data_IF_156946989503
#
_entry.id   IF_156946989503
#
_cell.length_a   1.000
_cell.length_b   1.000
_cell.length_c   1.000
_cell.angle_alpha   90.00
_cell.angle_beta   90.00
_cell.angle_gamma   90.00
#
_symmetry.space_group_name_H-M   'P 1'
#
loop_
_entity.id
_entity.type
_entity.pdbx_description
1 polymer ?
#
# COMPACT_ATOMS: atom_id res chain seq x y z
N UNK A 1 -7.90 -2.95 24.79
CA UNK A 1 -7.98 -3.27 23.42
C UNK A 1 -6.84 -3.49 22.46
N UNK A 2 -5.36 -3.94 23.34
CA UNK A 2 -4.11 -4.04 22.86
C UNK A 2 -3.84 -5.09 21.76
N UNK A 3 -4.44 -6.52 22.37
CA UNK A 3 -4.34 -8.01 21.53
C UNK A 3 -4.46 -7.67 20.50
N UNK A 4 -5.44 -7.03 20.02
CA UNK A 4 -6.20 -7.42 18.28
C UNK A 4 -5.68 -7.35 17.31
N UNK A 5 -4.47 -5.72 17.39
CA UNK A 5 -4.06 -5.01 16.72
C UNK A 5 -3.22 -5.81 16.34
N UNK A 6 -2.40 -6.70 17.43
CA UNK A 6 -1.16 -7.54 17.02
C UNK A 6 -1.10 -8.60 16.61
N UNK A 7 -2.48 -9.27 16.56
CA UNK A 7 -3.18 -10.38 15.66
C UNK A 7 -2.72 -9.95 14.33
N UNK A 8 -3.39 -9.20 13.95
CA UNK A 8 -3.50 -8.15 12.53
C UNK A 8 -2.38 -7.98 12.07
N UNK A 9 -2.06 -7.28 12.82
CA UNK A 9 -0.17 -7.10 12.31
C UNK A 9 0.69 -7.97 11.30
N UNK A 10 0.54 -9.73 12.42
CA UNK A 10 1.32 -10.72 12.39
C UNK A 10 0.52 -11.22 10.97
N UNK A 11 -0.78 -11.33 10.71
CA UNK A 11 -1.47 -12.16 9.73
C UNK A 11 -1.17 -11.14 8.79
N UNK A 12 -1.06 -9.70 8.15
CA UNK A 12 -0.30 -9.26 7.31
C UNK A 12 1.18 -9.11 7.13
N UNK A 13 1.91 -9.33 7.82
CA UNK A 13 3.07 -9.83 7.81
C UNK A 13 3.33 -11.23 7.44
N UNK A 14 2.66 -12.08 7.78
CA UNK A 14 2.79 -13.43 7.02
C UNK A 14 2.14 -13.54 6.02
N UNK A 15 1.13 -12.61 5.60
CA UNK A 15 0.72 -12.87 4.37
C UNK A 15 1.54 -12.18 2.94
N UNK A 16 2.68 -11.02 3.50
CA UNK A 16 3.70 -10.47 3.00
C UNK A 16 4.72 -11.35 2.76
N UNK A 17 5.17 -12.15 3.88
CA UNK A 17 6.05 -12.82 3.84
C UNK A 17 5.95 -14.35 2.62
N UNK A 18 5.05 -14.38 2.57
CA UNK A 18 4.57 -15.98 2.12
C UNK A 18 4.14 -15.23 0.44
N UNK A 19 3.92 -13.83 -0.09
CA UNK A 19 4.52 -13.49 -0.97
C UNK A 19 5.64 -13.38 -1.64
N UNK A 20 6.39 -13.19 -0.76
CA UNK A 20 7.80 -12.67 -1.25
C UNK A 20 8.44 -14.08 -2.00
N UNK A 21 8.27 -15.11 -0.35
CA UNK A 21 8.19 -16.53 -1.02
C UNK A 21 7.92 -17.15 -2.18
N UNK A 22 6.82 -17.28 -2.72
CA UNK A 22 6.27 -17.19 -3.96
C UNK A 22 7.40 -16.78 -4.92
N UNK A 23 7.62 -15.12 -4.62
CA UNK A 23 8.35 -14.82 -5.69
C UNK A 23 10.40 -15.17 -5.93
N UNK A 24 10.81 -15.57 -4.75
CA UNK A 24 12.08 -16.57 -5.02
C UNK A 24 11.36 -17.89 -5.41
N UNK A 25 10.55 -18.44 -5.13
CA UNK A 25 10.10 -19.63 -5.85
C UNK A 25 10.22 -19.83 -7.35
N UNK A 26 9.53 -18.80 -7.89
CA UNK A 26 9.67 -18.76 -9.48
C UNK A 26 10.92 -18.24 -10.07
N UNK A 27 11.82 -17.05 -9.27
CA UNK A 27 13.11 -17.16 -10.25
C UNK A 27 13.91 -18.54 -9.81
N UNK A 28 13.65 -19.19 -8.27
CA UNK A 28 14.72 -20.20 -8.27
C UNK A 28 14.26 -21.53 -9.47
N UNK A 29 12.84 -20.96 -9.79
CA UNK A 29 12.32 -22.41 -10.97
C UNK A 29 13.11 -22.15 -11.98
N UNK A 30 13.40 -20.50 -12.43
CA UNK A 30 14.15 -20.31 -13.91
C UNK A 30 15.21 -20.53 -13.63
N UNK A 31 16.56 -20.40 -12.79
CA UNK A 31 17.74 -20.71 -12.67
C UNK A 31 17.62 -22.08 -12.85
N UNK A 32 17.00 -23.49 -11.53
CA UNK A 32 17.00 -24.67 -12.33
C UNK A 32 16.84 -24.98 -13.70
N UNK A 33 15.82 -24.21 -14.58
CA UNK A 33 15.11 -24.55 -16.09
C UNK A 33 16.24 -23.95 -16.74
N UNK A 34 17.58 -23.47 -16.32
CA UNK A 34 18.48 -22.75 -17.19
C UNK A 34 18.52 -21.87 -17.97
N UNK A 35 17.45 -21.09 -17.15
CA UNK A 35 17.08 -19.70 -18.04
C UNK A 35 17.07 -18.25 -17.36
N UNK A 36 18.34 -17.92 -17.24
CA UNK A 36 18.97 -17.07 -16.03
C UNK A 36 18.63 -15.78 -16.59
N UNK A 37 18.38 -15.32 -18.13
CA UNK A 37 18.04 -14.19 -18.05
C UNK A 37 16.39 -14.33 -17.94
N UNK A 38 15.63 -14.91 -17.89
CA UNK A 38 14.39 -14.71 -17.22
C UNK A 38 14.23 -14.20 -15.73
N UNK A 39 15.39 -15.22 -15.56
CA UNK A 39 15.32 -14.94 -13.56
C UNK A 39 16.24 -13.58 -13.20
N UNK A 40 16.77 -13.40 -14.17
CA UNK A 40 17.17 -11.85 -14.21
C UNK A 40 16.22 -10.77 -14.57
N UNK A 41 15.32 -11.19 -16.01
CA UNK A 41 14.21 -10.19 -15.57
C UNK A 41 13.13 -10.21 -14.66
N UNK A 42 12.68 -11.02 -14.11
CA UNK A 42 11.60 -11.40 -12.98
C UNK A 42 12.61 -10.44 -11.39
N UNK A 43 13.74 -11.29 -11.34
CA UNK A 43 14.54 -10.49 -10.29
C UNK A 43 14.42 -8.53 -10.56
N UNK A 44 14.69 -8.16 -11.47
CA UNK A 44 14.47 -6.61 -12.02
C UNK A 44 12.82 -6.52 -11.18
N UNK A 45 11.79 -7.19 -12.27
CA UNK A 45 10.61 -6.69 -11.52
C UNK A 45 10.44 -7.10 -9.97
N UNK A 46 10.62 -7.34 -9.41
CA UNK A 46 10.40 -8.05 -8.50
C UNK A 46 11.08 -7.10 -7.31
N UNK A 47 12.29 -6.31 -7.73
CA UNK A 47 13.35 -5.14 -7.13
C UNK A 47 12.81 -3.83 -7.45
N UNK A 48 12.27 -3.43 -8.26
CA UNK A 48 11.24 -2.33 -8.47
C UNK A 48 9.58 -2.26 -8.27
N UNK A 49 8.96 -3.53 -7.94
CA UNK A 49 8.06 -3.64 -7.10
C UNK A 49 8.54 -2.94 -5.14
N UNK A 50 9.49 -3.64 -4.58
CA UNK A 50 9.94 -3.79 -3.59
C UNK A 50 10.14 -2.13 -3.67
N UNK A 51 10.69 -1.95 -4.23
CA UNK A 51 11.30 0.03 -4.72
C UNK A 51 9.91 0.81 -4.49
N UNK A 52 8.61 0.27 -4.59
CA UNK A 52 7.68 1.09 -4.76
C UNK A 52 7.57 0.99 -3.32
N UNK A 53 7.58 -0.19 -2.46
CA UNK A 53 6.93 -1.00 -1.16
C UNK A 53 8.03 -0.06 -0.47
N UNK A 54 9.15 0.61 -0.63
CA UNK A 54 10.19 1.19 0.36
C UNK A 54 9.78 2.40 0.98
N UNK A 55 9.32 3.12 -0.18
CA UNK A 55 8.64 4.37 0.76
C UNK A 55 7.36 4.10 1.69
N UNK A 56 6.58 3.42 1.36
CA UNK A 56 5.52 2.75 2.48
C UNK A 56 6.12 2.15 3.62
N UNK A 57 7.22 1.67 3.64
CA UNK A 57 8.12 0.84 4.72
C UNK A 57 9.06 2.14 5.62
N UNK A 58 9.38 2.62 4.87
CA UNK A 58 9.86 4.25 5.44
C UNK A 58 9.17 5.26 5.90
N UNK A 59 8.19 5.30 6.01
CA UNK A 59 7.10 6.24 6.91
C UNK A 59 7.37 6.44 7.91
N UNK A 60 7.40 7.92 8.61
CA UNK A 60 7.19 7.94 10.11
C UNK A 60 6.01 7.28 10.70
N UNK A 61 5.05 6.92 10.34
CA UNK A 61 3.78 6.65 10.92
C UNK A 61 3.47 4.99 9.96
N UNK A 62 3.97 3.96 11.29
CA UNK A 62 4.19 2.85 10.86
C UNK A 62 2.44 1.86 10.72
N UNK A 63 1.56 2.67 11.90
CA UNK A 63 0.47 2.36 11.45
C UNK A 63 -0.42 2.30 10.37
N UNK A 64 0.02 3.23 9.46
CA UNK A 64 -0.34 4.25 8.75
C UNK A 64 -0.22 3.67 7.70
N UNK A 65 1.29 3.21 6.95
CA UNK A 65 1.58 2.14 6.18
C UNK A 65 1.34 0.63 6.48
N UNK A 66 0.96 0.26 7.67
CA UNK A 66 -0.02 -1.05 7.68
C UNK A 66 -1.45 -1.13 7.01
N UNK A 67 -2.12 0.13 7.56
CA UNK A 67 -3.44 0.55 6.80
C UNK A 67 -3.71 0.16 5.82
N UNK A 68 -2.37 0.76 5.16
CA UNK A 68 -2.17 0.74 3.46
C UNK A 68 -1.67 -0.40 2.93
N UNK A 69 -0.83 -0.83 3.24
CA UNK A 69 -0.91 -2.11 2.89
C UNK A 69 -2.21 -3.39 3.17
N UNK A 70 -2.74 -3.49 4.12
CA UNK A 70 -3.64 -4.06 4.54
C UNK A 70 -5.12 -3.85 3.62
N UNK A 71 -5.28 -2.32 3.01
CA UNK A 71 -6.25 -2.06 2.33
C UNK A 71 -5.83 -2.50 0.60
N UNK A 72 -4.39 -2.40 0.46
CA UNK A 72 -3.88 -2.98 -1.56
C UNK A 72 -4.09 -4.53 -1.46
N UNK A 73 -3.51 -5.44 -0.24
CA UNK A 73 -4.10 -6.42 -0.06
C UNK A 73 -5.60 -6.82 -0.46
N UNK A 74 -6.37 -6.53 0.08
CA UNK A 74 -7.99 -6.50 0.49
C UNK A 74 -8.37 -6.01 -0.91
N UNK A 75 -7.60 -4.98 -1.51
CA UNK A 75 -8.23 -4.59 -3.25
C UNK A 75 -7.47 -5.83 -3.99
N UNK A 76 -6.51 -6.17 -4.21
CA UNK A 76 -6.00 -7.35 -4.60
C UNK A 76 -7.01 -8.69 -4.74
N UNK A 77 -7.42 -8.85 -3.24
CA UNK A 77 -8.78 -9.80 -3.44
C UNK A 77 -9.49 -9.28 -3.81
N UNK A 78 -10.15 -8.37 -4.08
CA UNK A 78 -11.70 -7.92 -4.66
C UNK A 78 -10.98 -7.78 -6.58
N UNK A 79 -10.43 -8.58 -6.81
CA UNK A 79 -9.80 -7.91 -8.62
C UNK A 79 -9.30 -6.36 -8.99
N UNK A 80 -9.40 -5.56 -7.37
CA UNK A 80 -9.04 -4.00 -8.16
C UNK A 80 -7.64 -4.37 -7.56
N UNK A 81 -6.87 -3.54 -8.89
CA UNK A 81 -5.31 -2.63 -8.71
C UNK A 81 -5.52 -1.72 -8.39
N UNK A 82 -4.86 -1.56 -6.93
CA UNK A 82 -4.12 -0.12 -6.41
C UNK A 82 -3.37 0.31 -6.10
N UNK A 83 -3.01 1.28 -6.89
CA UNK A 83 -1.40 1.56 -6.85
C UNK A 83 -1.48 2.95 -5.50
N UNK A 84 -0.16 2.82 -5.38
CA UNK A 84 0.27 3.64 -3.91
C UNK A 84 1.57 4.80 -4.80
N UNK A 85 1.37 5.46 -4.36
CA UNK A 85 2.37 6.77 -4.80
C UNK A 85 2.16 8.07 -3.40
N UNK A 86 3.89 7.63 -2.88
CA UNK A 86 4.13 7.90 -1.56
C UNK A 86 5.51 8.84 -1.69
N UNK A 87 5.05 10.39 -1.98
CA UNK A 87 5.36 11.69 -1.95
C UNK A 87 6.07 11.97 -0.63
N UNK A 88 5.31 12.08 0.88
CA UNK A 88 5.99 12.29 1.92
C UNK A 88 6.14 10.78 2.76
N UNK A 89 7.31 11.42 4.08
CA UNK A 89 7.42 10.26 5.23
C UNK A 89 6.50 10.70 5.90
N UNK A 90 5.20 11.28 6.05
CA UNK A 90 4.68 11.79 7.36
C UNK A 90 5.25 12.16 8.63
N UNK A 91 6.25 13.24 8.91
CA UNK A 91 7.00 12.96 9.90
C UNK A 91 6.86 13.78 10.78
N UNK A 92 5.67 14.92 10.26
CA UNK A 92 4.73 15.63 11.14
C UNK A 92 3.58 15.66 11.32
N UNK A 93 2.94 13.95 11.61
CA UNK A 93 2.12 13.60 12.05
C UNK A 93 2.24 13.14 13.48
N UNK A 94 1.03 13.65 14.34
CA UNK A 94 1.71 13.52 15.74
C UNK A 94 0.76 11.53 15.72
N UNK A 95 1.90 11.26 16.76
CA UNK A 95 1.33 9.43 16.65
C UNK A 95 -0.27 9.35 17.65
N UNK A 96 -0.44 10.26 18.10
CA UNK A 96 -1.79 10.48 18.25
C UNK A 96 -3.03 10.71 17.50
N UNK A 97 -2.68 11.05 16.37
CA UNK A 97 -3.66 11.13 15.37
C UNK A 97 -3.56 10.23 14.32
N UNK A 98 -2.34 9.08 14.12
CA UNK A 98 -1.84 8.63 13.28
C UNK A 98 -3.59 7.07 12.80
N UNK A 99 -3.51 6.91 14.22
CA UNK A 99 -5.26 5.66 13.88
C UNK A 99 -6.05 6.30 13.27
N UNK A 100 -6.40 7.79 13.73
CA UNK A 100 -7.65 8.39 13.19
C UNK A 100 -7.40 8.77 11.02
N UNK A 101 -6.19 9.05 11.26
CA UNK A 101 -5.54 9.28 9.87
C UNK A 101 -5.38 7.94 9.37
N UNK A 102 -4.95 6.77 9.78
CA UNK A 102 -5.11 5.41 9.20
C UNK A 102 -6.80 5.16 8.77
N UNK A 103 -7.39 5.08 9.48
CA UNK A 103 -8.67 5.02 9.73
C UNK A 103 -9.58 5.30 8.00
N UNK A 104 -9.43 6.89 8.05
CA UNK A 104 -9.95 8.23 7.70
C UNK A 104 -9.39 7.60 6.00
N UNK A 105 -8.30 7.36 5.79
CA UNK A 105 -7.57 7.01 4.52
C UNK A 105 -8.05 5.67 4.38
N UNK A 106 -8.22 4.37 5.09
CA UNK A 106 -8.67 3.16 4.84
C UNK A 106 -10.27 3.23 4.40
N UNK A 107 -11.20 3.74 4.98
CA UNK A 107 -12.51 4.23 5.08
C UNK A 107 -12.84 4.59 3.47
N UNK A 108 -11.60 5.71 3.10
CA UNK A 108 -11.89 6.15 1.55
C UNK A 108 -11.64 4.99 0.75
N UNK A 109 -10.20 4.09 0.83
CA UNK A 109 -9.65 3.05 0.22
C UNK A 109 -11.10 2.26 0.20
N UNK A 110 -11.33 1.38 1.02
CA UNK A 110 -12.49 0.60 1.05
C UNK A 110 -14.03 1.05 0.24
N UNK A 111 -14.36 2.33 0.27
CA UNK A 111 -15.32 2.78 -0.25
C UNK A 111 -15.16 2.46 -1.91
N UNK A 112 -13.99 3.44 -2.61
CA UNK A 112 -13.77 3.55 -3.77
C UNK A 112 -13.38 2.15 -4.08
N UNK A 113 -12.61 0.89 -3.69
CA UNK A 113 -12.87 -0.34 -4.18
C UNK A 113 -14.34 -1.21 -4.25
N UNK A 114 -14.86 -0.78 -3.30
CA UNK A 114 -16.41 -1.24 -3.67
C UNK A 114 -17.13 -0.66 -5.08
N UNK A 115 -16.75 0.46 -4.87
CA UNK A 115 -17.44 1.18 -6.74
C UNK A 115 -16.62 0.40 -8.02
N UNK A 116 -15.18 0.28 -7.78
CA UNK A 116 -14.26 -0.04 -8.55
C UNK A 116 -14.47 -1.65 -8.88
N UNK A 117 -14.64 -2.20 -7.83
CA UNK A 117 -14.94 -3.72 -7.91
C UNK A 117 -16.15 -3.77 -9.18
N UNK A 118 -16.21 -4.98 -10.02
CA UNK A 118 -16.47 -5.13 -11.18
C UNK A 118 -17.01 -4.11 -12.66
N UNK A 119 -16.25 -3.65 -12.49
CA UNK A 119 -15.65 -2.25 -13.63
C UNK A 119 -14.89 -3.23 -14.31
N UNK A 120 -15.33 -2.49 -16.06
CA UNK A 120 -14.64 -3.05 -16.85
C UNK A 120 -12.81 -2.84 -17.04
N UNK A 121 -12.05 -1.66 -15.95
CA UNK A 121 -11.19 -1.49 -15.60
C UNK A 121 -10.62 -0.68 -13.79
N UNK A 122 -10.92 -1.93 -13.53
CA UNK A 122 -11.02 -1.54 -11.83
C UNK A 122 -9.32 -1.58 -11.41
N UNK A 123 -9.00 -0.24 -11.67
CA UNK A 123 -7.87 0.14 -10.99
C UNK A 123 -8.17 1.77 -10.41
N UNK A 124 -7.30 1.41 -9.64
CA UNK A 124 -7.09 2.63 -8.30
C UNK A 124 -5.90 3.39 -8.34
N UNK A 125 -5.60 4.73 -7.93
CA UNK A 125 -4.22 5.18 -7.50
C UNK A 125 -4.46 6.14 -6.61
N UNK A 126 -3.89 6.04 -5.25
CA UNK A 126 -3.97 6.82 -3.99
C UNK A 126 -2.42 7.72 -3.93
N UNK A 127 -2.33 8.90 -4.03
CA UNK A 127 -1.26 9.76 -4.27
C UNK A 127 -1.35 10.39 -2.71
N UNK A 128 0.05 10.24 -2.10
CA UNK A 128 -0.17 10.99 -0.28
C UNK A 128 1.43 11.83 -0.74
N UNK A 129 0.89 13.32 -0.89
CA UNK A 129 1.53 14.26 -1.04
C UNK A 129 1.49 15.08 0.55
N UNK A 130 2.53 16.09 0.38
CA UNK A 130 2.81 17.67 1.28
C UNK A 130 2.92 18.75 0.62
N UNK A 131 2.33 19.21 1.49
CA UNK A 131 2.78 20.93 0.96
C UNK A 131 2.50 21.65 2.26
N UNK A 132 2.36 23.12 1.77
CA UNK A 132 2.35 23.81 3.22
C UNK A 132 1.35 23.87 3.53
N UNK A 133 0.16 23.59 3.53
CA UNK A 133 -1.15 23.34 4.13
C UNK A 133 -1.38 22.35 4.83
N UNK A 134 -0.56 21.10 4.75
CA UNK A 134 -0.80 20.12 5.16
C UNK A 134 -0.32 18.35 3.97
N UNK A 135 -0.79 17.61 4.45
CA UNK A 135 -0.63 16.01 3.89
C UNK A 135 -2.10 15.69 2.99
N UNK A 136 -2.18 15.81 1.86
CA UNK A 136 -2.51 15.64 0.66
C UNK A 136 -2.88 14.50 0.13
N UNK A 137 -3.86 13.39 0.36
CA UNK A 137 -4.29 12.01 -0.23
C UNK A 137 -5.03 12.14 -1.03
N UNK A 138 -4.69 12.04 -2.33
CA UNK A 138 -5.83 11.98 -3.76
C UNK A 138 -5.57 10.83 -4.03
N UNK A 139 -7.47 10.16 -4.41
CA UNK A 139 -7.86 9.09 -5.40
C UNK A 139 -7.92 9.07 -6.59
N UNK A 140 -7.55 8.18 -7.27
CA UNK A 140 -7.97 8.64 -8.42
C UNK A 140 -8.35 7.15 -9.71
N UNK A 141 -9.10 6.81 -10.03
CA UNK A 141 -9.81 6.04 -10.91
C UNK A 141 -10.77 5.78 -11.74
N UNK A 142 -11.35 4.77 -11.67
CA UNK A 142 -12.50 3.85 -12.71
C UNK A 142 -13.87 4.82 -12.65
N UNK A 143 -14.11 5.48 -11.54
CA UNK A 143 -15.61 6.76 -11.37
C UNK A 143 -15.10 7.14 -9.77
N UNK A 144 -14.14 7.07 -9.53
CA UNK A 144 -14.23 7.80 -8.06
C UNK A 144 -12.56 9.36 -8.01
N UNK A 145 -13.07 10.15 -8.14
CA UNK A 145 -11.81 11.69 -8.05
C UNK A 145 -12.56 11.93 -6.81
N UNK A 146 -11.82 11.68 -5.75
CA UNK A 146 -11.95 11.88 -4.21
C UNK A 146 -10.93 12.28 -3.46
N UNK A 147 -10.93 13.49 -2.46
CA UNK A 147 -9.39 13.64 -2.14
C UNK A 147 -9.82 13.71 -0.32
N UNK A 148 -8.98 13.92 0.34
CA UNK A 148 -8.87 14.02 1.89
C UNK A 148 -7.90 14.65 1.74
N UNK A 149 -7.82 15.97 2.61
CA UNK A 149 -6.72 16.79 3.03
C UNK A 149 -7.03 16.88 4.22
N UNK A 150 -5.43 16.59 5.07
CA UNK A 150 -5.48 16.14 6.35
C UNK A 150 -4.61 17.52 6.82
N UNK A 151 -4.99 18.36 7.88
CA UNK A 151 -4.26 19.27 8.17
C UNK A 151 -3.21 19.29 9.14
N UNK A 152 -1.80 19.74 9.11
CA UNK A 152 -0.94 19.74 9.81
C UNK A 152 -0.86 20.46 10.79
N UNK A 153 -0.55 20.03 11.86
CA UNK A 153 -0.69 20.01 13.00
C UNK A 153 0.95 20.40 13.91
N UNK A 154 1.16 21.64 13.72
CA UNK A 154 1.96 22.62 14.21
C UNK A 154 2.47 21.93 16.04
N UNK A 155 3.26 21.58 15.90
CA UNK A 155 3.52 21.59 17.29
C UNK A 155 4.10 23.02 18.45
#
# INVERSE_FOLDING_TARGET
MRGGVQAETLVVLSAWSHELANELQVISGYLQLGQPTAALERTFEVAARLRRLDRLLTLKAPGFALALLTERSRAKGSGVVLELEIDSDLAGVPPEDEPALALAVADLLRAAVTRASGSDNPALSLVVAEDSAGYHFRLSGAKADSGVVWPRVMP
#
